data_IF_615659783631
#
_entry.id   IF_615659783631
#
_cell.length_a   1.000
_cell.length_b   1.000
_cell.length_c   1.000
_cell.angle_alpha   90.00
_cell.angle_beta   90.00
_cell.angle_gamma   90.00
#
_symmetry.space_group_name_H-M   'P 1'
#
loop_
_entity.id
_entity.type
_entity.pdbx_description
1 polymer ?
#
# COMPACT_ATOMS: atom_id res chain seq x y z
N UNK A 1 -18.03 -2.44 -28.64
CA UNK A 1 -17.06 -3.86 -28.42
C UNK A 1 -17.20 -4.12 -26.45
N UNK A 2 -17.98 -5.69 -26.21
CA UNK A 2 -18.38 -5.73 -24.80
C UNK A 2 -17.05 -5.33 -23.71
N UNK A 3 -16.98 -4.87 -23.03
CA UNK A 3 -15.86 -4.40 -21.84
C UNK A 3 -15.61 -5.94 -21.24
N UNK A 4 -14.54 -5.83 -21.37
CA UNK A 4 -13.71 -7.43 -21.10
C UNK A 4 -14.12 -7.09 -19.34
N UNK A 5 -14.30 -8.29 -18.83
CA UNK A 5 -14.74 -8.02 -17.17
C UNK A 5 -13.79 -7.58 -16.37
N UNK A 6 -13.60 -6.59 -15.51
CA UNK A 6 -12.67 -6.43 -15.13
C UNK A 6 -12.56 -7.92 -13.95
N UNK A 7 -11.07 -8.19 -13.77
CA UNK A 7 -10.76 -9.78 -13.36
C UNK A 7 -10.05 -8.60 -11.99
N UNK A 8 -10.48 -10.00 -10.41
CA UNK A 8 -10.14 -9.55 -9.20
C UNK A 8 -10.88 -8.98 -8.15
N UNK A 9 -10.79 -8.96 -7.25
CA UNK A 9 -11.74 -8.68 -5.62
C UNK A 9 -10.69 -8.33 -4.74
N UNK A 10 -11.01 -6.90 -4.16
CA UNK A 10 -10.46 -6.67 -2.45
C UNK A 10 -11.97 -6.99 -1.77
N UNK A 11 -11.21 -6.76 -0.48
CA UNK A 11 -11.94 -6.73 0.97
C UNK A 11 -11.12 -6.26 1.85
N UNK A 12 -12.50 -5.62 2.61
CA UNK A 12 -12.20 -4.91 3.43
C UNK A 12 -12.45 -5.61 4.99
N UNK A 13 -11.08 -5.58 6.05
CA UNK A 13 -11.16 -5.86 7.53
C UNK A 13 -11.11 -4.51 8.44
N UNK A 14 -12.22 -4.25 8.58
CA UNK A 14 -12.06 -2.86 9.36
C UNK A 14 -11.99 -3.33 10.83
N UNK A 15 -10.67 -2.26 11.34
CA UNK A 15 -10.17 -2.75 13.19
C UNK A 15 -9.62 -3.91 13.64
N UNK A 16 -8.49 -4.34 12.23
CA UNK A 16 -8.07 -5.74 12.25
C UNK A 16 -7.15 -5.70 12.52
N UNK A 17 -6.30 -4.12 12.50
CA UNK A 17 -4.74 -4.11 13.27
C UNK A 17 -5.24 -3.44 14.74
N UNK A 18 -4.48 -3.70 15.35
CA UNK A 18 -4.71 -2.74 16.58
C UNK A 18 -3.74 -1.02 16.24
N UNK A 19 -4.95 -0.09 17.63
CA UNK A 19 -4.27 1.27 17.12
C UNK A 19 -2.52 1.61 18.00
N UNK A 20 -2.41 0.55 18.90
CA UNK A 20 -0.90 0.44 19.51
C UNK A 20 0.32 0.30 18.37
N UNK A 21 -0.15 -1.05 17.34
CA UNK A 21 0.43 -1.44 16.00
C UNK A 21 0.75 -0.15 15.58
N UNK A 22 -0.22 0.24 14.42
CA UNK A 22 -0.41 1.57 14.14
C UNK A 22 0.56 2.61 14.47
N UNK A 23 0.54 2.87 15.87
CA UNK A 23 1.02 4.09 16.22
C UNK A 23 2.59 3.40 16.56
N UNK A 24 3.23 2.46 16.99
CA UNK A 24 4.35 1.65 16.47
C UNK A 24 5.10 2.15 15.46
N UNK A 25 4.37 1.46 14.35
CA UNK A 25 4.91 1.61 13.18
C UNK A 25 4.93 2.78 12.65
N UNK A 26 4.10 4.05 13.19
CA UNK A 26 4.44 5.43 12.64
C UNK A 26 5.43 6.17 13.05
N UNK A 27 5.58 5.41 14.53
CA UNK A 27 6.88 6.23 15.44
C UNK A 27 7.91 5.64 14.66
N UNK A 28 8.67 4.40 14.00
CA UNK A 28 9.36 3.88 13.53
C UNK A 28 9.83 4.81 12.23
N UNK A 29 8.70 5.04 11.51
CA UNK A 29 8.93 5.76 10.24
C UNK A 29 9.19 7.28 10.69
N UNK A 30 8.42 7.72 11.44
CA UNK A 30 9.08 8.79 11.50
C UNK A 30 10.47 9.30 12.61
N UNK A 31 10.56 8.33 12.97
CA UNK A 31 12.31 8.83 13.68
C UNK A 31 13.06 8.26 12.65
N UNK A 32 13.18 7.33 11.66
CA UNK A 32 14.21 7.11 10.67
C UNK A 32 13.73 8.38 9.55
N UNK A 33 12.72 8.99 9.10
CA UNK A 33 12.75 10.56 8.23
C UNK A 33 13.61 11.22 9.00
N UNK A 34 13.08 11.77 10.38
CA UNK A 34 14.33 12.70 11.62
C UNK A 34 15.93 12.22 11.38
N UNK A 35 16.05 11.14 11.27
CA UNK A 35 17.38 10.54 11.49
C UNK A 35 18.34 10.71 10.14
N UNK A 36 17.61 10.78 9.34
CA UNK A 36 18.09 10.94 7.80
C UNK A 36 18.11 11.92 7.26
N UNK A 37 17.49 13.17 7.82
CA UNK A 37 17.52 14.77 7.05
C UNK A 37 16.85 14.53 5.89
N UNK A 38 15.89 14.50 4.66
CA UNK A 38 15.85 14.21 3.81
C UNK A 38 16.41 15.80 3.38
N UNK A 39 16.94 15.37 1.95
CA UNK A 39 17.51 16.30 1.09
C UNK A 39 16.53 17.19 0.42
N UNK A 40 16.52 18.22 0.24
CA UNK A 40 15.04 18.74 -1.20
C UNK A 40 15.32 17.78 -2.42
N UNK A 41 16.37 17.78 -2.77
CA UNK A 41 16.58 16.30 -3.69
C UNK A 41 15.61 14.75 -3.55
N UNK A 42 16.12 14.65 -2.23
CA UNK A 42 15.21 13.53 -1.70
C UNK A 42 14.05 13.33 -1.94
N UNK A 43 13.51 14.86 -1.50
CA UNK A 43 11.88 15.17 -1.35
C UNK A 43 11.64 14.90 -2.47
N UNK A 44 12.21 15.84 -3.84
CA UNK A 44 11.65 15.54 -5.03
C UNK A 44 11.52 14.17 -5.58
N UNK A 45 12.28 13.67 -5.71
CA UNK A 45 12.09 11.96 -5.79
C UNK A 45 10.75 11.41 -4.95
N UNK A 46 10.71 11.97 -4.21
CA UNK A 46 9.50 11.77 -3.34
C UNK A 46 7.92 11.83 -3.90
N UNK A 47 8.10 12.98 -4.41
CA UNK A 47 7.12 13.78 -4.95
C UNK A 47 6.59 12.67 -5.98
N UNK A 48 6.72 11.66 -6.58
CA UNK A 48 6.13 11.21 -7.75
C UNK A 48 5.89 10.13 -6.67
N UNK A 49 4.94 10.25 -5.82
CA UNK A 49 4.08 8.89 -4.86
C UNK A 49 5.05 8.13 -4.25
N UNK A 50 4.94 7.04 -3.90
CA UNK A 50 5.76 5.98 -3.36
C UNK A 50 6.80 5.93 -2.77
N UNK A 51 7.14 5.66 -1.86
CA UNK A 51 8.22 5.64 -1.23
C UNK A 51 8.69 4.46 -0.80
N UNK A 52 9.68 3.92 -0.96
CA UNK A 52 10.68 2.52 -0.13
C UNK A 52 11.33 2.62 0.97
N UNK A 53 10.89 1.90 2.39
CA UNK A 53 12.10 1.99 3.05
C UNK A 53 12.59 0.68 3.49
N UNK A 54 13.40 -0.06 2.16
CA UNK A 54 13.92 -1.29 2.48
C UNK A 54 14.91 -1.68 3.68
N UNK A 55 15.29 -0.82 4.39
CA UNK A 55 16.33 -0.85 5.75
C UNK A 55 15.07 -1.20 7.02
N UNK A 56 13.80 -1.03 6.88
CA UNK A 56 12.51 -1.15 7.70
C UNK A 56 11.56 -2.21 7.96
N UNK A 57 12.50 -3.40 6.50
CA UNK A 57 11.62 -4.30 6.19
C UNK A 57 10.99 -5.21 7.38
N UNK A 58 11.92 -5.74 7.99
CA UNK A 58 12.01 -6.90 9.29
C UNK A 58 12.10 -5.81 10.48
N UNK A 59 11.67 -4.91 10.61
CA UNK A 59 11.40 -4.57 12.15
C UNK A 59 10.42 -5.02 12.54
N UNK A 60 10.74 -5.12 13.84
CA UNK A 60 9.22 -6.14 14.86
C UNK A 60 8.26 -5.35 14.41
N UNK A 61 8.40 -3.96 14.42
CA UNK A 61 6.65 -3.10 14.68
C UNK A 61 6.07 -3.19 13.30
N UNK A 62 6.94 -3.30 11.79
CA UNK A 62 6.19 -3.44 10.72
C UNK A 62 5.65 -4.96 10.65
N UNK A 63 5.99 -5.92 11.03
CA UNK A 63 6.30 -7.67 10.94
C UNK A 63 4.55 -7.72 12.04
N UNK A 64 4.87 -7.26 13.29
CA UNK A 64 3.56 -6.92 13.70
C UNK A 64 2.35 -6.54 13.52
N UNK A 65 2.31 -5.57 12.50
CA UNK A 65 0.81 -5.08 11.53
C UNK A 65 0.40 -6.55 10.39
N UNK A 66 1.15 -7.75 10.16
CA UNK A 66 0.99 -8.50 9.28
C UNK A 66 0.51 -9.76 10.45
N UNK A 67 0.97 -9.81 11.30
CA UNK A 67 0.32 -10.56 12.43
C UNK A 67 -0.88 -10.47 13.28
N UNK A 68 -1.31 -9.49 12.86
CA UNK A 68 -2.61 -8.86 13.24
C UNK A 68 -3.85 -9.35 12.31
N UNK A 69 -3.15 -9.42 11.35
CA UNK A 69 -4.60 -9.81 10.00
C UNK A 69 -5.45 -10.81 10.26
N UNK A 70 -6.57 -10.81 9.70
CA UNK A 70 -7.55 -12.42 9.67
C UNK A 70 -6.38 -13.54 9.49
N UNK A 71 -6.59 -14.41 10.38
CA UNK A 71 -6.25 -15.84 10.21
C UNK A 71 -5.92 -16.24 8.54
N UNK A 72 -7.58 -16.48 8.05
CA UNK A 72 -7.73 -16.68 6.66
C UNK A 72 -6.69 -16.09 5.61
N UNK A 73 -6.36 -15.00 5.98
CA UNK A 73 -5.42 -13.85 4.73
C UNK A 73 -3.62 -13.98 5.11
N UNK A 74 -3.16 -14.80 5.88
CA UNK A 74 -1.94 -15.15 6.61
C UNK A 74 -1.23 -16.19 6.25
N UNK A 75 -2.15 -17.22 4.98
CA UNK A 75 -1.75 -18.40 4.79
C UNK A 75 -0.49 -18.16 3.67
N UNK A 76 0.40 -19.12 3.80
CA UNK A 76 1.49 -19.12 2.57
C UNK A 76 2.39 -18.09 3.09
N UNK A 77 3.58 -18.05 2.69
CA UNK A 77 5.02 -16.94 2.99
C UNK A 77 4.96 -15.20 2.69
N UNK A 78 4.99 -15.08 3.65
CA UNK A 78 5.46 -13.38 3.37
C UNK A 78 6.66 -13.06 2.24
N UNK A 79 6.28 -12.40 1.45
CA UNK A 79 7.44 -11.96 0.82
C UNK A 79 7.60 -10.31 1.47
N UNK A 80 8.65 -9.83 1.14
CA UNK A 80 9.31 -8.38 1.98
C UNK A 80 8.15 -7.42 1.76
N UNK A 81 8.01 -6.83 3.10
CA UNK A 81 6.87 -5.55 3.28
C UNK A 81 7.37 -4.37 2.42
N UNK A 82 6.22 -3.64 1.99
CA UNK A 82 6.41 -2.87 1.12
C UNK A 82 5.99 -1.68 2.00
N UNK A 83 6.55 -0.59 2.55
CA UNK A 83 6.35 0.51 3.28
C UNK A 83 6.40 1.57 2.23
N UNK A 84 5.26 2.49 2.07
CA UNK A 84 4.79 3.14 0.76
C UNK A 84 4.68 4.76 1.65
N UNK A 85 5.46 5.49 1.27
CA UNK A 85 5.08 6.71 2.22
C UNK A 85 4.73 8.04 0.67
N UNK A 86 3.75 8.71 0.48
CA UNK A 86 3.35 9.54 -0.50
C UNK A 86 3.99 11.00 0.48
N UNK A 87 3.95 11.93 -0.20
CA UNK A 87 3.94 12.43 -0.18
C UNK A 87 3.50 14.07 -0.83
N UNK A 88 2.36 15.18 -0.68
CA UNK A 88 1.56 15.83 -1.40
C UNK A 88 2.33 16.41 -2.25
N UNK A 89 1.11 16.14 -3.56
CA UNK A 89 1.79 16.17 -4.97
C UNK A 89 1.95 18.09 -5.19
N UNK A 90 2.92 18.42 -6.26
CA UNK A 90 2.60 20.03 -6.19
C UNK A 90 2.96 20.11 -7.76
N UNK A 91 2.52 20.56 -8.47
CA UNK A 91 3.12 20.73 -10.23
C UNK A 91 1.38 20.11 -10.65
N UNK A 92 1.05 19.87 -12.30
CA UNK A 92 0.66 19.40 -12.87
C UNK A 92 -0.05 17.74 -12.27
N UNK A 93 -0.76 17.43 -12.64
CA UNK A 93 -1.67 15.67 -11.75
C UNK A 93 -0.79 14.89 -13.33
N UNK A 94 -0.40 13.93 -11.97
CA UNK A 94 0.47 13.10 -12.94
C UNK A 94 -0.43 11.82 -14.03
N UNK A 95 -0.04 11.28 -14.55
CA UNK A 95 -0.95 10.29 -15.24
C UNK A 95 -0.66 9.03 -13.94
N UNK A 96 -2.37 8.65 -13.90
CA UNK A 96 -2.57 7.58 -12.95
C UNK A 96 -2.43 6.00 -13.71
N UNK A 97 -1.31 5.22 -13.73
CA UNK A 97 -0.98 3.93 -14.45
C UNK A 97 -1.59 2.85 -13.59
N UNK A 98 -2.23 2.08 -13.85
CA UNK A 98 -3.30 1.17 -13.33
C UNK A 98 -2.03 -0.20 -13.68
N UNK A 99 -1.73 -1.23 -12.57
CA UNK A 99 -0.94 -2.50 -12.77
C UNK A 99 -1.49 -3.59 -11.97
N UNK A 100 -1.13 -4.77 -12.61
CA UNK A 100 -1.48 -6.14 -11.80
C UNK A 100 -0.29 -6.52 -11.12
N UNK A 101 0.07 -6.71 -9.74
CA UNK A 101 0.85 -7.33 -8.61
C UNK A 101 1.33 -8.79 -9.20
N UNK A 102 0.66 -9.41 -10.35
CA UNK A 102 1.02 -10.67 -11.01
C UNK A 102 1.71 -10.41 -11.79
N UNK A 103 1.52 -9.35 -12.96
CA UNK A 103 2.53 -8.66 -14.24
C UNK A 103 3.95 -9.32 -14.01
N UNK A 104 4.27 -10.29 -15.07
CA UNK A 104 5.44 -10.72 -15.20
C UNK A 104 6.92 -9.92 -14.54
N UNK A 105 6.54 -8.06 -14.87
CA UNK A 105 7.56 -7.17 -15.08
C UNK A 105 7.24 -6.95 -13.24
N UNK A 106 6.15 -7.41 -12.45
CA UNK A 106 6.49 -7.21 -10.49
C UNK A 106 6.70 -7.97 -9.81
N UNK A 107 6.03 -9.20 -10.34
CA UNK A 107 5.87 -10.50 -9.58
C UNK A 107 7.16 -11.40 -9.93
N UNK A 108 8.07 -10.84 -11.29
CA UNK A 108 9.42 -11.31 -11.27
C UNK A 108 9.99 -12.75 -10.77
N UNK A 109 8.83 -13.80 -11.96
CA UNK A 109 8.76 -15.17 -11.50
C UNK A 109 7.23 -16.18 -10.06
N UNK A 110 7.38 -14.79 -9.34
CA UNK A 110 6.96 -15.50 -8.13
C UNK A 110 5.34 -15.45 -8.36
N UNK A 111 4.57 -15.95 -8.03
CA UNK A 111 3.11 -16.28 -7.74
C UNK A 111 2.65 -16.00 -6.54
N UNK A 112 1.69 -14.66 -6.37
CA UNK A 112 1.36 -14.38 -5.29
C UNK A 112 -0.21 -14.72 -5.21
N UNK A 113 -0.32 -15.08 -3.48
CA UNK A 113 -1.85 -15.44 -3.67
C UNK A 113 -2.59 -14.39 -3.21
N UNK A 114 -1.92 -13.32 -2.43
CA UNK A 114 -2.63 -12.23 -1.70
C UNK A 114 -2.00 -10.87 -1.59
N UNK A 115 -2.63 -9.81 -1.76
CA UNK A 115 -2.12 -8.99 -1.06
C UNK A 115 -2.46 -7.81 0.02
N UNK A 116 -1.70 -7.81 0.61
CA UNK A 116 -2.94 -7.28 1.84
C UNK A 116 -2.30 -5.03 2.54
N UNK A 117 -2.94 -4.27 1.96
CA UNK A 117 -2.83 -3.14 2.47
C UNK A 117 -3.00 -2.61 4.08
N UNK A 118 -2.20 -1.94 4.48
CA UNK A 118 -2.68 -1.75 5.76
C UNK A 118 -2.40 0.13 5.64
N UNK A 119 -3.37 0.64 6.37
CA UNK A 119 -2.81 2.26 5.82
C UNK A 119 -2.52 2.08 7.34
N UNK A 120 -1.41 3.44 7.49
CA UNK A 120 -1.15 3.98 8.75
C UNK A 120 -1.72 5.19 8.86
N UNK A 121 -1.80 6.06 7.92
CA UNK A 121 -2.58 7.05 7.58
C UNK A 121 -4.14 7.17 7.05
N UNK A 122 -5.12 7.65 7.15
CA UNK A 122 -6.70 7.74 6.57
C UNK A 122 -6.08 7.40 4.96
N UNK A 123 -6.44 6.36 4.48
CA UNK A 123 -6.57 6.45 2.30
C UNK A 123 -8.22 7.29 2.28
N UNK A 124 -7.78 8.21 1.21
CA UNK A 124 -9.63 8.64 0.77
C UNK A 124 -8.56 8.66 -1.06
N UNK A 125 -9.46 9.49 -1.55
CA UNK A 125 -9.57 9.74 -3.32
C UNK A 125 -8.72 10.84 -3.26
N UNK A 126 -8.06 12.00 -2.63
CA UNK A 126 -7.79 13.06 -2.45
C UNK A 126 -6.78 13.07 -2.06
N UNK A 127 -6.32 11.97 -1.13
CA UNK A 127 -4.82 12.18 -0.25
C UNK A 127 -3.85 10.99 -0.63
N UNK A 128 -4.12 10.36 -2.30
CA UNK A 128 -3.34 9.03 -2.93
C UNK A 128 -3.13 7.79 -2.74
N UNK A 129 -4.80 7.87 -1.95
CA UNK A 129 -5.35 6.32 -1.58
C UNK A 129 -5.21 5.30 -2.52
N UNK A 130 -5.70 4.21 -2.13
CA UNK A 130 -5.34 3.29 -3.20
C UNK A 130 -6.83 3.07 -4.09
N UNK A 131 -6.52 3.09 -5.52
CA UNK A 131 -7.27 3.39 -6.49
C UNK A 131 -7.42 1.81 -7.20
N UNK A 132 -8.49 1.56 -7.41
CA UNK A 132 -9.11 -0.28 -8.00
C UNK A 132 -10.02 0.50 -9.01
N UNK A 133 -9.16 -0.28 -10.38
CA UNK A 133 -10.77 -0.59 -11.47
C UNK A 133 -11.57 -0.88 -11.52
N UNK A 134 -12.98 -0.43 -11.62
CA UNK A 134 -14.48 -1.05 -11.85
C UNK A 134 -14.75 -1.25 -12.73
N UNK A 135 -16.13 -1.59 -13.02
CA UNK A 135 -17.07 -1.47 -14.49
C UNK A 135 -16.92 -0.33 -14.68
N UNK A 136 -17.39 0.66 -13.50
CA UNK A 136 -17.76 2.19 -13.94
C UNK A 136 -16.74 2.79 -14.04
N UNK A 137 -15.19 2.71 -13.88
CA UNK A 137 -13.92 3.55 -14.10
C UNK A 137 -13.23 3.09 -12.39
N UNK A 138 -11.87 3.96 -12.44
CA UNK A 138 -11.41 4.00 -11.30
C UNK A 138 -12.16 4.50 -9.99
N UNK A 139 -12.33 3.79 -9.08
CA UNK A 139 -12.67 3.81 -7.33
C UNK A 139 -11.62 3.60 -6.30
N UNK A 140 -12.01 5.05 -5.55
CA UNK A 140 -11.05 5.01 -4.14
C UNK A 140 -11.93 3.93 -3.41
N UNK A 141 -10.57 3.40 -2.48
CA UNK A 141 -10.40 2.62 -1.39
C UNK A 141 -10.71 3.16 -0.32
N UNK A 142 -11.85 3.92 0.42
CA UNK A 142 -11.61 4.11 1.71
C UNK A 142 -10.94 3.38 2.73
N UNK A 143 -10.19 3.88 3.44
CA UNK A 143 -9.68 2.97 4.52
C UNK A 143 -9.32 4.27 5.64
N UNK A 144 -9.24 3.51 7.25
CA UNK A 144 -8.49 4.30 8.15
C UNK A 144 -7.53 3.79 9.00
N UNK A 145 -6.36 3.88 9.62
CA UNK A 145 -5.29 3.51 10.44
C UNK A 145 -6.53 2.43 11.20
N UNK A 146 -6.26 1.16 11.21
CA UNK A 146 -6.25 0.27 11.82
C UNK A 146 -7.11 -0.93 10.80
N UNK A 147 -8.08 -0.40 10.24
CA UNK A 147 -8.42 -1.67 8.55
C UNK A 147 -7.06 -2.26 8.23
N UNK A 148 -7.94 -3.68 7.19
CA UNK A 148 -6.70 -3.51 6.53
C UNK A 148 -7.38 -3.99 5.00
N UNK A 149 -7.07 -3.78 3.76
CA UNK A 149 -7.66 -4.57 2.55
C UNK A 149 -6.80 -5.45 1.66
N UNK A 150 -7.79 -6.60 1.58
CA UNK A 150 -6.87 -7.61 0.92
C UNK A 150 -7.41 -7.72 0.04
N UNK A 151 -6.30 -7.57 -1.42
CA UNK A 151 -6.52 -7.54 -2.75
C UNK A 151 -6.41 -8.99 -3.49
N UNK A 152 -6.66 -9.28 -4.06
CA UNK A 152 -6.03 -10.70 -5.12
C UNK A 152 -5.13 -9.61 -6.11
N UNK A 153 -4.27 -10.70 -6.71
CA UNK A 153 -2.74 -9.93 -7.44
C UNK A 153 -3.36 -9.85 -8.55
N UNK A 154 -4.42 -10.17 -9.33
CA UNK A 154 -5.29 -9.89 -10.68
C UNK A 154 -5.96 -8.60 -10.75
N UNK A 155 -6.07 -8.21 -9.29
CA UNK A 155 -6.99 -6.76 -9.42
C UNK A 155 -5.89 -6.02 -10.04
N UNK A 156 -6.63 -4.83 -11.06
CA UNK A 156 -6.13 -3.79 -11.50
C UNK A 156 -6.03 -2.16 -10.41
N UNK A 157 -4.95 -2.05 -9.98
CA UNK A 157 -4.95 -0.82 -8.83
C UNK A 157 -3.78 -0.41 -9.29
N UNK A 158 -3.60 1.22 -8.52
CA UNK A 158 -2.68 1.90 -8.22
C UNK A 158 -2.71 2.90 -7.14
N UNK A 159 -2.23 3.44 -6.82
CA UNK A 159 -1.93 4.87 -5.80
C UNK A 159 -2.46 6.19 -6.08
N UNK A 160 -3.52 6.54 -6.03
CA UNK A 160 -3.91 7.74 -6.65
C UNK A 160 -2.98 8.96 -6.36
N UNK A 161 -3.04 9.82 -6.76
CA UNK A 161 -2.56 11.12 -6.20
C UNK A 161 -2.80 11.87 -5.12
N UNK A 162 -1.93 12.33 -4.26
CA UNK A 162 -1.86 13.18 -3.01
C UNK A 162 -2.42 14.50 -3.30
N UNK A 163 -2.93 15.32 -3.02
CA UNK A 163 -3.68 16.22 -3.44
C UNK A 163 -3.79 16.93 -1.66
N UNK A 164 -3.62 16.04 -0.87
CA UNK A 164 -3.81 16.68 0.71
C UNK A 164 -2.80 17.37 1.00
N UNK A 165 -2.64 18.25 1.96
CA UNK A 165 -1.61 18.89 2.66
C UNK A 165 -0.73 18.18 3.60
N UNK A 166 -0.77 17.05 3.69
CA UNK A 166 -0.50 15.54 4.60
C UNK A 166 0.21 14.37 3.92
N UNK A 167 1.12 14.13 4.85
CA UNK A 167 1.66 12.92 4.08
C UNK A 167 1.08 11.64 4.20
N UNK A 168 0.86 10.87 3.38
CA UNK A 168 0.40 9.28 3.39
C UNK A 168 1.05 8.28 3.94
N UNK A 169 0.77 7.10 4.34
CA UNK A 169 1.88 6.15 5.29
C UNK A 169 0.39 5.02 4.36
N UNK A 170 1.57 4.27 4.21
CA UNK A 170 1.10 2.46 4.37
C UNK A 170 1.82 1.29 4.15
N UNK A 171 1.55 0.53 4.65
CA UNK A 171 2.31 -1.02 3.96
C UNK A 171 1.63 -1.93 3.31
N UNK A 172 2.16 -2.69 2.36
CA UNK A 172 1.50 -3.87 1.98
C UNK A 172 2.58 -4.93 1.86
N UNK A 173 1.68 -6.26 2.62
CA UNK A 173 2.42 -7.67 2.48
C UNK A 173 1.82 -8.25 1.03
N UNK A 174 2.73 -8.94 0.73
CA UNK A 174 2.37 -10.09 -0.60
C UNK A 174 2.70 -11.37 0.31
N UNK A 175 1.93 -12.19 -0.07
CA UNK A 175 2.16 -13.55 0.19
C UNK A 175 2.04 -14.57 -0.88
N UNK A 176 3.07 -15.12 -0.60
CA UNK A 176 3.76 -16.06 -1.58
C UNK A 176 3.18 -17.54 -1.95
N UNK A 177 2.36 -18.39 -2.64
CA UNK A 177 2.17 -19.93 -2.36
C UNK A 177 3.71 -20.22 -1.79
N UNK A 178 3.49 -21.23 -0.97
CA UNK A 178 4.42 -22.52 -0.54
C UNK A 178 4.81 -23.12 -1.81
N UNK A 179 6.01 -23.69 -2.17
CA UNK A 179 7.09 -24.27 -2.83
C UNK A 179 6.45 -25.70 -2.78
#
# INVERSE_FOLDING_TARGET
>A
MPATPVQGSFEVAYGAVPQKKIDDALRLLHLDLLQRGASAEELSDWLWGAHWFPHLRDREEILALAESLPEEWRTGRICEPQILLQFPHVGPEPEITFHLDQEPAWAEGRTYLRIVGVPLSPWRGDNGGLLVETADGPAPVEADPGDAIMMTPDLPHSGGVNFSGRLRYGVYFRWLADD
#
